data_IF_356276069237
#
_entry.id   IF_356276069237
#
_cell.length_a   1.000
_cell.length_b   1.000
_cell.length_c   1.000
_cell.angle_alpha   90.00
_cell.angle_beta   90.00
_cell.angle_gamma   90.00
#
_symmetry.space_group_name_H-M   'P 1'
#
loop_
_entity.id
_entity.type
_entity.pdbx_description
1 polymer ?
#
# COMPACT_ATOMS: atom_id res chain seq x y z
N UNK A 1 18.53 23.13 0.26
CA UNK A 1 16.88 23.23 1.08
C UNK A 1 16.77 22.54 1.46
N UNK A 2 15.93 23.36 2.89
CA UNK A 2 15.21 22.39 3.93
C UNK A 2 13.94 22.32 4.13
N UNK A 3 13.28 21.27 4.72
CA UNK A 3 11.86 21.16 4.79
C UNK A 3 11.67 21.96 6.55
N UNK A 4 10.74 22.45 6.79
CA UNK A 4 9.96 22.92 8.22
C UNK A 4 8.58 22.35 8.34
N UNK A 5 8.78 21.29 9.43
CA UNK A 5 7.18 20.52 9.54
C UNK A 5 7.29 21.19 10.74
N UNK A 6 5.96 21.28 11.32
CA UNK A 6 5.34 21.31 12.79
C UNK A 6 5.62 20.07 13.62
N UNK A 7 5.82 20.08 14.80
CA UNK A 7 6.17 18.52 15.91
C UNK A 7 4.91 18.23 15.70
N UNK A 8 4.13 16.86 15.51
CA UNK A 8 2.98 16.54 16.04
C UNK A 8 3.27 15.53 17.16
N UNK A 9 2.91 14.99 18.61
CA UNK A 9 3.05 14.27 19.62
C UNK A 9 1.94 12.81 18.61
N UNK A 10 2.44 12.08 19.37
CA UNK A 10 1.89 10.76 19.18
C UNK A 10 2.63 10.02 19.60
N UNK A 11 2.55 8.38 18.54
CA UNK A 11 3.16 7.18 19.00
C UNK A 11 2.72 6.68 17.03
N UNK A 12 4.25 6.25 16.42
CA UNK A 12 3.62 5.70 14.99
C UNK A 12 3.56 4.19 15.77
N UNK A 13 2.90 2.85 15.28
CA UNK A 13 3.68 1.71 14.86
C UNK A 13 4.87 0.98 14.44
N UNK A 14 5.60 0.87 15.19
CA UNK A 14 6.80 -0.19 13.99
C UNK A 14 6.47 -0.18 13.00
N UNK A 15 7.42 -0.64 11.98
CA UNK A 15 7.80 -1.83 10.82
C UNK A 15 8.42 -2.84 11.14
N UNK A 16 9.70 -2.09 12.03
CA UNK A 16 10.62 -3.20 12.32
C UNK A 16 11.02 -3.31 13.87
N UNK A 17 10.78 -4.09 14.89
CA UNK A 17 10.00 -5.68 14.22
C UNK A 17 8.83 -5.42 13.66
N UNK A 18 8.24 -6.10 12.98
CA UNK A 18 6.52 -5.69 12.60
C UNK A 18 5.82 -5.21 13.69
N UNK A 19 5.05 -4.28 13.81
CA UNK A 19 3.54 -4.05 15.19
C UNK A 19 2.64 -5.03 15.09
N UNK A 20 3.13 -6.28 14.24
CA UNK A 20 2.06 -7.81 14.33
C UNK A 20 2.73 -8.64 14.88
N UNK A 21 4.33 -8.50 15.72
CA UNK A 21 4.51 -9.07 16.38
C UNK A 21 5.29 -8.41 17.58
N UNK A 22 5.51 -7.29 17.79
CA UNK A 22 6.25 -6.49 19.15
C UNK A 22 5.98 -4.81 18.94
N UNK A 23 5.66 -4.61 19.62
CA UNK A 23 5.78 -2.84 19.92
C UNK A 23 4.44 -3.10 20.44
N UNK A 24 3.71 -1.38 21.06
CA UNK A 24 2.81 -0.96 21.41
C UNK A 24 1.40 -1.38 20.81
N UNK A 25 1.26 -1.94 19.30
CA UNK A 25 0.32 -2.14 19.08
C UNK A 25 0.29 -3.27 19.41
N UNK A 26 1.13 -4.51 19.48
CA UNK A 26 1.09 -5.86 19.57
C UNK A 26 0.70 -6.23 21.40
N UNK A 27 0.95 -5.26 22.32
CA UNK A 27 0.68 -5.11 23.80
C UNK A 27 -0.89 -4.62 24.06
N UNK A 28 -1.65 -3.92 22.73
CA UNK A 28 -2.87 -3.34 23.25
C UNK A 28 -3.75 -4.92 23.50
N UNK A 29 -4.64 -4.46 23.77
CA UNK A 29 -5.97 -5.35 24.06
C UNK A 29 -6.56 -5.94 22.80
N UNK A 30 -6.95 -6.56 21.89
CA UNK A 30 -8.14 -7.27 20.62
C UNK A 30 -9.09 -5.73 20.68
N UNK A 31 -9.66 -5.61 21.54
CA UNK A 31 -10.54 -4.69 21.27
C UNK A 31 -9.98 -3.33 20.38
N UNK A 32 -8.80 -2.85 21.57
CA UNK A 32 -8.34 -1.60 21.32
C UNK A 32 -7.24 -1.61 19.69
N UNK A 33 -7.07 -2.50 19.43
CA UNK A 33 -6.84 -3.10 18.19
C UNK A 33 -7.78 -2.87 17.15
N UNK A 34 -8.57 -3.25 17.22
CA UNK A 34 -9.96 -3.20 16.26
C UNK A 34 -10.12 -1.65 16.03
N UNK A 35 -10.55 -0.95 17.80
CA UNK A 35 -10.42 0.68 16.76
C UNK A 35 -9.54 1.11 16.31
N UNK A 36 -8.32 1.06 16.60
CA UNK A 36 -7.10 1.48 15.67
C UNK A 36 -7.05 1.02 14.61
N UNK A 37 -7.11 0.26 13.98
CA UNK A 37 -7.54 -0.24 12.22
C UNK A 37 -8.59 0.71 12.11
N UNK A 38 -9.91 0.52 12.83
CA UNK A 38 -10.78 1.62 12.01
C UNK A 38 -10.80 3.07 12.25
N UNK A 39 -9.87 3.58 12.81
CA UNK A 39 -9.36 4.97 13.09
C UNK A 39 -8.24 4.82 11.67
N UNK A 40 -7.30 4.18 11.64
CA UNK A 40 -6.75 4.05 10.61
C UNK A 40 -7.49 4.04 9.05
N UNK A 41 -8.33 3.21 8.69
CA UNK A 41 -9.65 3.06 7.58
C UNK A 41 -10.04 4.66 7.59
N UNK A 42 -10.91 5.17 8.95
CA UNK A 42 -11.87 6.23 8.86
C UNK A 42 -10.14 7.81 8.04
N UNK A 43 -9.18 7.45 8.82
CA UNK A 43 -8.06 8.55 8.22
C UNK A 43 -7.86 8.23 6.71
N UNK A 44 -8.32 7.01 6.18
CA UNK A 44 -7.91 7.07 4.65
C UNK A 44 -9.14 7.53 3.65
N UNK A 45 -10.38 7.11 4.49
CA UNK A 45 -11.39 7.86 3.41
C UNK A 45 -11.63 9.58 3.65
N UNK A 46 -10.89 10.15 4.75
CA UNK A 46 -10.69 11.67 4.71
C UNK A 46 -9.70 11.83 4.08
N UNK A 47 -8.94 11.14 3.71
CA UNK A 47 -7.86 11.68 2.74
C UNK A 47 -9.02 11.37 1.26
N UNK A 48 -9.89 10.17 0.80
CA UNK A 48 -10.17 10.54 -0.43
C UNK A 48 -11.57 11.09 -0.41
N UNK A 49 -11.95 12.31 0.55
CA UNK A 49 -12.80 13.31 0.61
C UNK A 49 -11.97 14.26 0.42
N UNK A 50 -10.72 14.81 -0.09
CA UNK A 50 -10.35 15.80 -0.48
C UNK A 50 -10.87 16.17 -1.66
N UNK A 51 -11.35 17.12 -2.14
CA UNK A 51 -10.93 17.37 -3.59
C UNK A 51 -9.93 18.23 -3.78
N UNK A 52 -9.34 17.21 -5.23
CA UNK A 52 -7.76 17.47 -5.05
C UNK A 52 -7.80 19.19 -5.82
N UNK A 53 -8.48 19.47 -6.72
CA UNK A 53 -8.98 20.46 -7.86
C UNK A 53 -9.20 21.37 -7.28
N UNK A 54 -10.24 21.76 -6.06
CA UNK A 54 -10.35 22.61 -4.86
C UNK A 54 -9.65 23.15 -4.34
N UNK A 55 -8.38 21.99 -3.82
CA UNK A 55 -7.22 22.33 -2.89
C UNK A 55 -5.87 22.81 -4.11
N UNK A 56 -5.73 22.95 -5.52
CA UNK A 56 -4.75 22.80 -6.32
C UNK A 56 -3.95 22.13 -6.04
N UNK A 57 -4.34 20.55 -6.04
CA UNK A 57 -3.57 19.40 -5.84
C UNK A 57 -3.21 18.49 -7.53
N UNK A 58 -3.72 19.15 -8.69
CA UNK A 58 -3.58 18.49 -9.49
C UNK A 58 -1.98 18.01 -10.27
N UNK A 59 -1.17 18.86 -9.39
CA UNK A 59 -0.21 17.98 -9.54
C UNK A 59 0.42 16.52 -9.14
N UNK A 60 -0.26 16.24 -8.35
CA UNK A 60 -0.11 15.09 -7.79
C UNK A 60 -0.73 13.91 -8.84
N UNK A 61 -1.54 14.41 -9.44
CA UNK A 61 -1.83 13.36 -11.12
C UNK A 61 -0.67 13.12 -11.69
N UNK A 62 -0.30 11.51 -12.03
CA UNK A 62 0.99 11.19 -12.85
C UNK A 62 0.86 11.70 -14.05
N UNK A 63 1.70 12.20 -14.80
CA UNK A 63 2.08 12.65 -16.28
C UNK A 63 2.13 11.32 -17.00
N UNK A 64 1.38 11.18 -18.21
CA UNK A 64 1.73 9.99 -19.22
C UNK A 64 -0.09 9.84 -20.14
N UNK A 65 0.05 9.15 -21.21
CA UNK A 65 -0.89 9.08 -21.84
C UNK A 65 -1.98 8.67 -21.55
N UNK A 66 -2.06 7.56 -20.40
CA UNK A 66 -2.63 6.96 -19.80
C UNK A 66 -4.34 7.65 -19.62
N UNK A 67 -5.36 7.06 -20.22
CA UNK A 67 -6.82 8.03 -19.88
C UNK A 67 -7.11 7.83 -18.35
N UNK A 68 -6.84 7.33 -17.26
CA UNK A 68 -7.03 7.33 -16.33
C UNK A 68 -6.09 7.12 -15.36
N UNK A 69 -6.32 7.98 -14.24
CA UNK A 69 -5.39 7.76 -12.92
C UNK A 69 -4.71 6.08 -12.65
N UNK A 70 -5.49 5.43 -12.65
CA UNK A 70 -5.11 3.71 -12.79
C UNK A 70 -3.52 3.30 -13.85
N UNK A 71 -4.39 4.34 -14.88
CA UNK A 71 -3.29 3.71 -16.35
C UNK A 71 -2.05 4.50 -16.17
N UNK A 72 -2.19 5.79 -15.89
CA UNK A 72 -0.66 6.43 -15.79
C UNK A 72 0.19 5.81 -14.22
N UNK A 73 -0.59 5.67 -13.44
CA UNK A 73 0.01 4.46 -12.29
C UNK A 73 0.64 3.60 -12.97
N UNK A 74 -0.02 2.96 -13.21
CA UNK A 74 0.84 1.44 -13.63
C UNK A 74 1.52 1.28 -15.10
N UNK A 75 1.48 2.64 -15.37
CA UNK A 75 2.27 2.97 -17.09
C UNK A 75 3.52 3.65 -16.22
N UNK A 76 3.39 4.74 -15.29
CA UNK A 76 5.07 5.16 -14.35
C UNK A 76 5.60 3.98 -14.05
N UNK A 77 4.84 2.46 -13.02
CA UNK A 77 5.74 2.15 -12.87
C UNK A 77 6.28 0.81 -13.79
N UNK A 78 5.52 0.90 -14.59
CA UNK A 78 6.08 -0.31 -15.99
C UNK A 78 7.23 0.61 -16.53
N UNK A 79 7.91 1.78 -16.83
CA UNK A 79 8.28 2.47 -17.37
C UNK A 79 9.76 2.95 -16.77
N UNK A 80 9.95 2.38 -15.10
CA UNK A 80 10.53 3.17 -14.40
C UNK A 80 10.92 1.64 -14.14
N UNK A 81 11.19 0.58 -14.11
CA UNK A 81 11.36 -0.93 -14.19
C UNK A 81 13.10 -0.97 -14.16
N UNK A 82 13.65 -0.23 -14.58
CA UNK A 82 15.19 -0.19 -14.80
C UNK A 82 15.53 0.32 -13.10
N UNK A 83 14.98 1.56 -12.94
CA UNK A 83 14.96 2.21 -12.12
C UNK A 83 14.80 1.12 -10.74
N UNK A 84 13.89 0.70 -10.39
CA UNK A 84 13.49 -0.75 -9.57
C UNK A 84 14.29 -1.34 -9.77
N UNK A 85 14.98 -1.84 -10.59
CA UNK A 85 16.02 -2.94 -10.70
C UNK A 85 15.22 -4.23 -10.76
N UNK A 86 14.21 -3.93 -11.55
CA UNK A 86 13.21 -5.70 -11.99
C UNK A 86 13.09 -5.49 -13.46
N UNK A 87 14.12 -5.11 -13.89
CA UNK A 87 13.44 -5.05 -15.60
C UNK A 87 13.46 -6.66 -16.33
N UNK A 88 14.52 -7.63 -15.53
CA UNK A 88 14.63 -8.40 -15.70
C UNK A 88 14.23 -9.77 -14.91
N UNK A 89 12.74 -9.17 -13.87
CA UNK A 89 12.58 -10.41 -12.74
C UNK A 89 11.49 -11.10 -14.03
N UNK A 90 11.06 -12.19 -13.82
CA UNK A 90 10.41 -12.86 -14.54
C UNK A 90 8.79 -12.79 -14.25
N UNK A 91 9.09 -12.53 -12.46
CA UNK A 91 7.22 -12.56 -11.64
C UNK A 91 6.90 -11.36 -12.01
N UNK A 92 7.64 -10.22 -11.60
CA UNK A 92 7.24 -8.49 -12.22
C UNK A 92 6.58 -8.24 -13.33
N UNK A 93 7.15 -8.67 -14.54
CA UNK A 93 6.73 -8.64 -16.03
C UNK A 93 5.82 -9.96 -15.87
N UNK A 94 5.59 -11.04 -15.66
CA UNK A 94 4.03 -11.53 -15.60
C UNK A 94 2.78 -10.73 -14.42
N UNK A 95 3.36 -10.44 -13.61
CA UNK A 95 2.66 -9.83 -12.54
C UNK A 95 2.37 -8.60 -13.64
N UNK A 96 2.94 -7.43 -14.36
CA UNK A 96 2.36 -6.53 -14.89
C UNK A 96 1.60 -6.98 -16.42
N UNK A 97 1.47 -7.71 -16.98
CA UNK A 97 1.68 -8.57 -18.45
C UNK A 97 0.24 -8.81 -17.81
N UNK A 98 -0.49 -9.47 -16.70
CA UNK A 98 -1.78 -9.99 -15.91
C UNK A 98 -2.47 -8.62 -15.79
N UNK A 99 -1.95 -6.87 -14.60
CA UNK A 99 -2.18 -6.14 -14.72
C UNK A 99 -2.97 -5.40 -16.17
N UNK A 100 -2.06 -5.50 -16.87
CA UNK A 100 -2.92 -5.02 -18.64
C UNK A 100 -3.83 -5.92 -19.37
N UNK A 101 -3.41 -7.09 -18.72
CA UNK A 101 -4.74 -7.96 -19.54
C UNK A 101 -6.23 -7.43 -18.88
N UNK A 102 -5.91 -7.92 -17.38
CA UNK A 102 -7.46 -7.69 -16.52
C UNK A 102 -7.49 -6.30 -16.00
N UNK A 103 -7.43 -5.47 -16.07
CA UNK A 103 -8.08 -4.18 -15.88
C UNK A 103 -9.29 -3.83 -15.78
N UNK A 104 -9.42 -3.47 -14.57
CA UNK A 104 -11.10 -2.97 -14.23
C UNK A 104 -11.62 -2.14 -15.31
N UNK A 105 -13.13 -2.82 -15.90
CA UNK A 105 -13.60 -1.85 -16.91
C UNK A 105 -14.31 -0.17 -16.46
N UNK A 106 -14.46 -0.77 -15.23
CA UNK A 106 -15.15 0.93 -14.85
C UNK A 106 -14.09 1.35 -14.32
N UNK A 107 -13.80 2.88 -14.44
CA UNK A 107 -13.18 4.19 -13.64
C UNK A 107 -14.34 4.94 -13.34
N UNK A 108 -13.91 4.12 -11.81
CA UNK A 108 -14.18 4.62 -10.45
C UNK A 108 -13.75 6.29 -10.20
N UNK A 109 -14.56 7.43 -9.73
CA UNK A 109 -14.20 8.88 -9.60
C UNK A 109 -12.81 8.74 -9.07
N UNK A 110 -11.75 9.40 -9.56
CA UNK A 110 -10.25 9.86 -9.20
C UNK A 110 -10.64 10.68 -7.92
N UNK A 111 -9.74 10.37 -7.30
CA UNK A 111 -9.81 10.99 -5.77
C UNK A 111 -8.31 11.00 -5.56
N UNK A 112 -8.01 11.96 -4.30
CA UNK A 112 -6.48 12.15 -3.50
C UNK A 112 -6.03 10.83 -3.25
N UNK A 113 -5.22 9.86 -4.02
CA UNK A 113 -4.40 8.85 -2.78
C UNK A 113 -3.43 9.18 -1.89
N UNK A 114 -3.28 8.74 -0.96
CA UNK A 114 -1.96 8.59 -0.17
C UNK A 114 -0.85 8.02 -0.56
N UNK A 115 -1.14 6.95 -1.33
CA UNK A 115 0.16 5.89 -1.69
C UNK A 115 0.29 4.94 -0.87
N UNK A 116 0.56 5.59 0.21
CA UNK A 116 1.80 4.15 1.19
C UNK A 116 0.71 4.24 2.64
N UNK A 117 -0.52 4.19 2.60
CA UNK A 117 -1.30 3.87 2.98
C UNK A 117 -1.75 2.97 4.24
N UNK A 118 -1.10 3.44 5.26
CA UNK A 118 -0.73 1.91 6.04
C UNK A 118 -0.47 2.25 7.60
N UNK A 119 -0.98 1.25 8.93
CA UNK A 119 -0.32 1.95 10.05
C UNK A 119 0.47 2.57 10.26
N UNK A 120 1.44 2.22 10.25
CA UNK A 120 2.82 2.69 10.29
C UNK A 120 3.04 4.21 10.01
N UNK A 121 2.37 4.51 9.13
CA UNK A 121 2.23 5.92 8.57
C UNK A 121 1.28 7.00 9.28
N UNK A 122 0.94 6.52 10.22
CA UNK A 122 0.11 7.46 11.15
C UNK A 122 0.28 7.29 12.31
N UNK A 123 0.31 9.16 13.30
CA UNK A 123 0.51 9.25 14.32
C UNK A 123 -0.75 9.33 15.14
N UNK A 124 -0.26 8.29 16.22
CA UNK A 124 -1.53 7.61 17.38
C UNK A 124 -1.40 8.83 18.47
N UNK A 125 -2.18 9.19 19.25
CA UNK A 125 -2.56 9.85 20.06
C UNK A 125 -3.60 9.18 20.75
N UNK A 126 -3.14 8.31 22.09
CA UNK A 126 -3.76 7.17 22.36
C UNK A 126 -4.55 6.49 21.18
N UNK A 127 -5.60 5.79 21.26
CA UNK A 127 -6.00 5.47 20.08
C UNK A 127 -6.60 6.18 18.33
N UNK A 128 -6.93 7.20 18.68
CA UNK A 128 -7.15 8.27 17.51
C UNK A 128 -5.74 8.75 16.73
N UNK A 129 -5.91 9.18 15.26
CA UNK A 129 -4.96 9.76 14.33
C UNK A 129 -5.11 10.92 14.48
N UNK A 130 -3.90 11.31 14.89
CA UNK A 130 -3.26 12.85 15.16
C UNK A 130 -2.47 13.56 13.89
N UNK A 131 -1.79 12.44 12.98
CA UNK A 131 -1.73 12.79 11.58
C UNK A 131 -1.58 11.77 10.49
N UNK A 132 -1.48 12.01 9.45
CA UNK A 132 -1.47 11.03 8.51
C UNK A 132 0.11 11.66 7.97
N UNK A 133 0.94 10.42 7.67
CA UNK A 133 2.21 11.30 7.22
C UNK A 133 2.98 10.18 5.77
N UNK A 134 3.91 10.89 5.16
CA UNK A 134 4.48 10.06 4.23
C UNK A 134 3.82 10.03 3.21
N UNK A 135 3.59 11.06 2.23
CA UNK A 135 3.06 11.39 1.13
C UNK A 135 3.56 11.68 -0.14
N UNK A 136 4.89 10.95 -0.09
CA UNK A 136 5.91 10.58 -1.28
C UNK A 136 5.09 9.56 -2.70
N UNK A 137 4.54 9.26 -2.27
CA UNK A 137 3.75 8.30 -3.13
C UNK A 137 2.29 8.53 -3.73
N UNK A 138 1.83 9.67 -2.70
CA UNK A 138 0.74 10.77 -3.21
C UNK A 138 0.32 10.73 -4.76
N UNK A 139 -1.09 10.30 -5.10
CA UNK A 139 -1.34 10.36 -6.65
C UNK A 139 -2.99 10.93 -6.81
N UNK A 140 -3.19 10.35 -7.90
CA UNK A 140 -4.74 10.68 -8.03
C UNK A 140 -5.51 9.33 -8.64
N UNK A 141 -6.03 8.39 -8.52
CA UNK A 141 -6.87 7.79 -9.23
C UNK A 141 -8.33 6.94 -8.21
N UNK A 142 -8.34 5.77 -8.48
CA UNK A 142 -9.72 5.02 -7.73
C UNK A 142 -8.76 4.34 -6.46
N UNK A 143 -9.64 5.20 -5.67
CA UNK A 143 -9.72 4.67 -4.08
C UNK A 143 -9.43 3.31 -3.42
N UNK A 144 -9.74 1.95 -4.54
CA UNK A 144 -9.16 0.71 -4.49
C UNK A 144 -7.48 0.64 -4.15
N UNK A 145 -7.25 1.69 -5.15
CA UNK A 145 -5.75 0.83 -5.26
C UNK A 145 -5.28 1.57 -3.01
N UNK A 146 -5.25 2.40 -2.63
CA UNK A 146 -4.94 2.79 -1.54
C UNK A 146 -5.55 1.78 -0.35
N UNK A 147 -7.11 1.32 -0.67
CA UNK A 147 -7.30 0.43 0.32
C UNK A 147 -6.98 -1.41 -0.25
N UNK A 148 -6.68 -1.23 -1.10
CA UNK A 148 -5.86 -2.79 -1.35
C UNK A 148 -4.28 -2.65 -0.88
N UNK A 149 -3.73 -1.30 -0.88
CA UNK A 149 -2.83 -1.37 -0.35
C UNK A 149 -2.29 -1.26 1.26
N UNK A 150 -3.51 -0.82 1.96
CA UNK A 150 -3.54 -1.22 3.19
C UNK A 150 -4.11 -2.61 3.78
N UNK A 151 -4.25 -2.97 3.37
CA UNK A 151 -4.71 -4.74 3.17
C UNK A 151 -3.32 -5.44 2.96
N UNK A 152 -2.61 -5.25 1.95
CA UNK A 152 -1.78 -6.04 1.56
C UNK A 152 -0.59 -5.62 2.35
N UNK A 153 -0.41 -4.36 2.56
CA UNK A 153 1.02 -4.64 3.82
C UNK A 153 0.23 -4.78 5.12
N UNK A 154 -0.35 -4.95 5.60
CA UNK A 154 -0.68 -5.83 6.82
C UNK A 154 -0.78 -7.34 6.61
N UNK A 155 -1.12 -8.01 5.65
CA UNK A 155 -0.89 -9.19 4.87
C UNK A 155 0.74 -9.58 4.78
N UNK A 156 1.51 -8.34 4.42
CA UNK A 156 3.06 -8.22 4.43
C UNK A 156 3.68 -8.60 5.35
N UNK A 157 2.88 -7.46 6.61
CA UNK A 157 3.48 -7.71 8.04
C UNK A 157 3.34 -8.84 8.98
N UNK A 158 2.43 -9.64 8.28
CA UNK A 158 2.15 -10.72 8.99
C UNK A 158 2.42 -12.24 8.30
N UNK A 159 1.64 -12.68 7.70
CA UNK A 159 1.96 -13.40 6.35
C UNK A 159 3.01 -13.48 5.45
N UNK A 160 3.48 -12.37 5.32
CA UNK A 160 4.63 -12.00 4.33
C UNK A 160 6.06 -12.42 4.92
N UNK A 161 5.67 -12.20 6.38
CA UNK A 161 7.21 -12.53 7.15
C UNK A 161 6.70 -14.31 7.35
N UNK A 162 6.19 -14.70 7.41
CA UNK A 162 5.75 -15.96 8.29
C UNK A 162 5.04 -15.79 9.34
N UNK A 163 4.25 -14.45 10.40
CA UNK A 163 4.12 -14.24 11.03
C UNK A 163 2.87 -14.43 10.76
N UNK A 164 1.76 -15.00 12.43
CA UNK A 164 0.41 -14.93 12.47
C UNK A 164 0.15 -13.43 12.71
N UNK A 165 -0.79 -13.20 11.68
CA UNK A 165 -1.61 -11.94 11.84
C UNK A 165 -2.18 -11.80 13.53
N UNK A 166 -1.96 -10.76 14.31
CA UNK A 166 -2.53 -10.20 15.50
C UNK A 166 -4.12 -10.51 15.57
N UNK A 167 -4.28 -10.88 16.72
CA UNK A 167 -5.85 -11.39 16.61
C UNK A 167 -6.71 -9.84 17.00
N UNK A 168 -7.86 -9.58 17.14
CA UNK A 168 -8.49 -8.17 16.92
C UNK A 168 -8.64 -7.45 16.15
N UNK A 169 -8.08 -7.37 14.80
CA UNK A 169 -7.66 -6.82 13.53
C UNK A 169 -8.89 -7.29 12.76
N UNK A 170 -9.40 -6.46 12.10
CA UNK A 170 -10.60 -6.71 11.32
C UNK A 170 -10.16 -7.31 10.03
N UNK A 171 -10.52 -8.70 9.72
CA UNK A 171 -10.28 -9.54 8.40
C UNK A 171 -10.70 -8.56 7.17
N UNK A 172 -10.33 -8.57 6.25
CA UNK A 172 -10.33 -8.85 4.95
C UNK A 172 -11.57 -7.79 4.57
N UNK A 173 -12.67 -8.94 5.13
CA UNK A 173 -14.05 -9.38 4.43
C UNK A 173 -15.01 -8.06 5.37
N UNK A 174 -14.49 -7.92 6.77
CA UNK A 174 -14.96 -7.21 7.05
C UNK A 174 -14.36 -5.46 6.77
N UNK A 175 -13.36 -5.06 6.53
CA UNK A 175 -12.64 -4.40 6.43
C UNK A 175 -13.05 -3.54 5.07
N UNK A 176 -13.43 -4.81 4.01
CA UNK A 176 -14.42 -4.36 2.75
C UNK A 176 -15.58 -3.48 2.72
N UNK A 177 -16.30 -4.48 3.52
CA UNK A 177 -17.83 -3.67 3.92
C UNK A 177 -17.99 -2.37 4.55
N UNK A 178 -16.99 -1.97 5.54
CA UNK A 178 -17.04 -1.05 5.83
C UNK A 178 -16.65 -0.37 5.22
N UNK A 179 -15.45 -0.24 4.36
CA UNK A 179 -14.79 0.55 3.39
C UNK A 179 -16.01 1.21 2.44
N UNK A 180 -16.47 0.06 2.20
CA UNK A 180 -17.80 0.15 1.08
C UNK A 180 -18.84 0.84 1.53
N UNK A 181 -19.40 1.20 2.85
CA UNK A 181 -20.42 1.44 3.55
C UNK A 181 -19.79 3.11 4.03
N UNK A 182 -18.93 3.40 4.00
CA UNK A 182 -18.11 4.45 4.09
C UNK A 182 -18.36 5.62 2.60
N UNK A 183 -17.39 5.30 1.46
CA UNK A 183 -18.10 5.29 0.40
C UNK A 183 -19.19 5.66 -0.08
N UNK A 184 -20.11 4.78 0.44
CA UNK A 184 -21.46 4.62 -0.18
C UNK A 184 -21.19 3.66 -1.25
N UNK A 185 -20.95 2.81 -1.86
CA UNK A 185 -20.86 2.00 -2.79
C UNK A 185 -19.88 0.97 -2.58
N UNK A 186 -20.17 -0.50 -3.38
CA UNK A 186 -19.64 -1.49 -3.60
C UNK A 186 -18.03 -0.82 -4.12
N UNK A 187 -16.90 -1.77 -3.38
CA UNK A 187 -15.31 -2.11 -3.66
C UNK A 187 -15.95 -3.34 -4.57
N UNK A 188 -15.11 -3.15 -6.01
CA UNK A 188 -15.08 -4.06 -6.82
C UNK A 188 -13.76 -3.94 -7.48
N UNK A 189 -13.23 -5.29 -8.12
CA UNK A 189 -12.31 -6.08 -8.41
C UNK A 189 -11.07 -5.30 -7.47
N UNK A 190 -11.00 -5.81 -6.26
CA UNK A 190 -10.46 -5.73 -5.25
C UNK A 190 -8.91 -6.73 -5.62
N UNK A 191 -9.25 -8.01 -5.71
CA UNK A 191 -8.41 -8.70 -6.37
C UNK A 191 -6.74 -7.93 -7.40
N UNK A 192 -7.73 -7.27 -7.97
CA UNK A 192 -6.53 -6.72 -9.50
C UNK A 192 -5.90 -5.52 -8.36
N UNK A 193 -6.32 -5.15 -7.55
CA UNK A 193 -5.72 -3.66 -7.18
C UNK A 193 -4.84 -4.49 -5.98
N UNK A 194 -5.16 -5.42 -5.23
CA UNK A 194 -4.08 -6.01 -4.80
C UNK A 194 -3.09 -7.00 -5.46
N UNK A 195 -3.17 -7.57 -6.53
CA UNK A 195 -2.08 -7.97 -7.33
C UNK A 195 -1.36 -6.65 -7.64
N UNK A 196 -1.84 -5.38 -8.35
CA UNK A 196 -1.16 -3.81 -8.46
C UNK A 196 -0.53 -3.61 -7.16
N UNK A 197 -0.85 -3.73 -5.75
CA UNK A 197 -0.26 -3.54 -4.38
C UNK A 197 1.25 -4.44 -4.26
N UNK A 198 0.57 -5.82 -4.51
CA UNK A 198 1.84 -6.55 -3.95
C UNK A 198 2.94 -6.34 -5.81
N UNK A 199 2.85 -6.25 -6.71
CA UNK A 199 3.43 -5.65 -8.01
C UNK A 199 4.60 -4.72 -7.38
N UNK A 200 3.81 -3.43 -6.68
CA UNK A 200 4.32 -1.95 -6.55
C UNK A 200 5.64 -2.34 -5.27
N UNK A 201 4.96 -3.04 -4.49
CA UNK A 201 5.69 -3.40 -3.10
C UNK A 201 6.84 -4.22 -3.75
N UNK A 202 6.63 -5.37 -4.28
CA UNK A 202 8.44 -5.81 -5.27
C UNK A 202 8.83 -5.01 -5.88
N UNK A 203 8.58 -3.36 -6.22
CA UNK A 203 9.84 -3.03 -7.22
C UNK A 203 10.09 -1.69 -5.79
N UNK A 204 9.60 -1.62 -5.13
CA UNK A 204 9.85 -0.59 -4.12
C UNK A 204 10.99 -1.47 -3.13
N UNK A 205 10.84 -2.61 -3.06
CA UNK A 205 11.12 -3.52 -2.00
C UNK A 205 12.94 -3.70 -2.73
N UNK A 206 12.61 -4.47 -4.00
CA UNK A 206 14.14 -4.43 -5.24
C UNK A 206 14.96 -2.79 -4.71
N UNK A 207 14.42 -2.08 -4.75
CA UNK A 207 15.00 -0.86 -5.15
C UNK A 207 15.73 -0.22 -3.66
N UNK A 208 14.88 -0.75 -2.78
CA UNK A 208 15.35 -0.42 -1.18
C UNK A 208 16.77 -1.64 -0.74
N UNK A 209 16.30 -2.72 -1.33
CA UNK A 209 17.94 -4.04 -1.51
C UNK A 209 18.81 -3.49 -2.45
N UNK A 210 18.64 -2.54 -3.45
CA UNK A 210 19.63 -1.62 -4.05
C UNK A 210 20.39 -0.87 -3.25
N UNK A 211 19.85 0.12 -2.87
CA UNK A 211 20.17 1.26 -2.51
C UNK A 211 21.04 0.84 -0.68
N UNK A 212 20.45 -0.58 -0.48
CA UNK A 212 21.67 -0.89 1.06
C UNK A 212 22.92 -1.49 0.68
N UNK A 213 22.29 -1.79 -0.57
CA UNK A 213 24.15 -2.44 -0.64
C UNK A 213 24.98 -1.81 -1.47
N UNK A 214 24.24 -0.46 -2.58
CA UNK A 214 24.86 0.80 -2.77
C UNK A 214 25.82 1.94 -1.89
N UNK A 215 25.12 1.80 -0.59
CA UNK A 215 25.49 2.45 0.74
C UNK A 215 26.54 1.62 1.56
N UNK A 216 26.70 0.21 1.09
CA UNK A 216 27.55 -0.37 2.37
C UNK A 216 27.43 -0.93 3.33
N UNK A 217 25.40 -0.91 3.43
CA UNK A 217 25.23 -1.44 4.69
C UNK A 217 24.85 -2.94 5.00
N UNK A 218 24.49 -3.38 3.56
CA UNK A 218 24.73 -4.91 3.58
C UNK A 218 26.01 -5.43 2.37
N UNK A 219 26.86 -6.35 2.12
CA UNK A 219 27.17 -7.22 1.61
C UNK A 219 26.72 -7.13 -0.07
N UNK A 220 27.55 -6.84 -0.84
CA UNK A 220 26.48 -7.65 -1.99
C UNK A 220 26.26 -8.88 -2.06
N UNK A 221 25.24 -9.22 -2.62
CA UNK A 221 24.72 -10.75 -2.85
C UNK A 221 24.15 -11.27 -1.34
N UNK A 222 23.86 -10.32 -0.84
CA UNK A 222 23.34 -10.56 0.59
C UNK A 222 21.66 -10.59 0.25
N UNK A 223 20.59 -11.51 0.80
CA UNK A 223 19.70 -12.13 0.90
C UNK A 223 18.66 -10.81 1.51
N UNK A 224 18.23 -10.32 1.08
CA UNK A 224 17.67 -9.59 1.51
C UNK A 224 15.41 -9.62 1.53
N UNK A 225 15.85 -10.47 3.00
CA UNK A 225 14.09 -10.65 3.59
C UNK A 225 13.03 -10.45 3.06
N UNK A 226 13.25 -8.80 3.03
CA UNK A 226 12.07 -7.92 2.92
C UNK A 226 11.76 -7.75 0.83
N UNK A 227 12.76 -8.13 0.17
CA UNK A 227 12.24 -8.03 -0.85
C UNK A 227 12.07 -9.34 -1.34
N UNK A 228 12.20 -10.83 -0.88
CA UNK A 228 12.20 -11.95 -1.27
C UNK A 228 11.05 -12.16 -0.61
N UNK A 229 10.11 -11.58 0.85
CA UNK A 229 8.58 -12.01 1.27
C UNK A 229 8.16 -11.60 0.20
N UNK A 230 8.41 -10.06 0.08
CA UNK A 230 7.46 -9.29 -1.24
C UNK A 230 7.05 -10.07 -2.48
N UNK A 231 7.99 -10.42 -2.81
CA UNK A 231 8.07 -11.41 -4.26
C UNK A 231 7.14 -12.31 -3.95
N UNK A 232 7.56 -13.45 -2.78
CA UNK A 232 6.82 -14.45 -2.34
C UNK A 232 5.12 -14.38 -2.29
N UNK A 233 4.82 -13.36 -1.50
CA UNK A 233 3.45 -13.01 -1.61
C UNK A 233 2.98 -12.26 -2.60
N UNK A 234 3.61 -11.61 -3.95
CA UNK A 234 2.86 -11.35 -5.09
C UNK A 234 2.87 -12.76 -5.86
N UNK A 235 3.24 -13.56 -5.66
CA UNK A 235 3.49 -14.35 -6.60
C UNK A 235 2.36 -15.23 -6.05
N UNK A 236 1.98 -15.84 -4.56
CA UNK A 236 0.67 -16.18 -4.15
C UNK A 236 -0.35 -15.28 -4.61
N UNK A 237 -0.37 -14.16 -4.52
CA UNK A 237 -1.32 -12.92 -4.71
C UNK A 237 -1.75 -13.20 -6.68
N UNK A 238 -0.97 -13.48 -7.17
CA UNK A 238 -0.90 -13.65 -8.57
C UNK A 238 -1.72 -14.85 -8.90
N UNK A 239 -1.21 -15.98 -8.46
CA UNK A 239 -1.64 -17.40 -8.65
C UNK A 239 -3.15 -17.19 -8.16
N UNK A 240 -3.69 -17.03 -7.11
CA UNK A 240 -4.85 -16.43 -6.91
C UNK A 240 -5.75 -15.90 -7.18
N UNK A 241 -5.18 -14.63 -7.86
CA UNK A 241 -6.07 -14.06 -9.08
C UNK A 241 -6.08 -14.19 -10.43
N UNK A 242 -5.27 -15.15 -11.09
CA UNK A 242 -5.24 -16.25 -12.12
C UNK A 242 -6.33 -17.08 -11.96
N UNK A 243 -6.56 -18.00 -10.97
CA UNK A 243 -7.08 -18.70 -10.33
C UNK A 243 -8.58 -18.64 -10.85
N UNK A 244 -9.15 -17.18 -10.38
CA UNK A 244 -10.20 -17.16 -10.07
C UNK A 244 -10.62 -16.54 -11.64
N UNK A 245 -10.57 -16.75 -12.64
CA UNK A 245 -10.85 -16.80 -13.83
C UNK A 245 -11.33 -15.37 -14.66
N UNK A 246 -10.48 -14.38 -14.02
CA UNK A 246 -10.62 -12.90 -15.01
C UNK A 246 -9.48 -12.59 -15.20
#
# INVERSE_FOLDING_TARGET
PFLRMGHVPGRLPPDYPSNQRRGWVADLAETDREVLWWRGLDALRRVHRVDPHALGLDFAGRPGPGATGLDRELDHYADHLDFFRCAGSPLVLRALTWLRANRPPVVTPEVLLWGDARLGNLIFDGLDVAAVLDWEMASLGPPEVDLAWYLYLDRNLSEGIGSARLTGLPDRARTVRRYAALLGREIRDLEYYEVFAGFRLALITARVADLVVRHGIVPPGTDFPLHRNACALLEKTLATATATGR
#
